data_IF_597435936172
#
_entry.id   IF_597435936172
#
_cell.length_a   1.000
_cell.length_b   1.000
_cell.length_c   1.000
_cell.angle_alpha   90.00
_cell.angle_beta   90.00
_cell.angle_gamma   90.00
#
_symmetry.space_group_name_H-M   'P 1'
#
loop_
_entity.id
_entity.type
_entity.pdbx_description
1 polymer ?
#
# COMPACT_ATOMS: atom_id res chain seq x y z
N UNK A 1 18.69 0.00 36.90
CA UNK A 1 18.01 0.71 35.69
C UNK A 1 19.28 1.21 35.22
N UNK A 2 19.52 0.21 33.79
CA UNK A 2 20.20 0.94 32.46
C UNK A 2 19.90 2.77 32.08
N UNK A 3 20.50 3.46 32.03
CA UNK A 3 20.24 4.37 30.92
C UNK A 3 19.73 3.78 29.85
N UNK A 4 18.61 4.85 29.07
CA UNK A 4 17.93 4.71 27.85
C UNK A 4 19.26 4.94 26.85
N UNK A 5 19.52 3.71 25.90
CA UNK A 5 20.21 3.85 25.24
C UNK A 5 20.31 4.89 24.09
N UNK A 6 19.75 5.55 23.96
CA UNK A 6 19.06 6.89 23.11
C UNK A 6 17.94 7.79 23.80
N UNK A 7 18.47 9.18 23.78
CA UNK A 7 17.39 10.03 24.30
C UNK A 7 15.86 10.21 23.14
N UNK A 8 14.87 9.92 23.72
CA UNK A 8 13.59 9.80 23.54
C UNK A 8 13.25 11.01 21.94
N UNK A 9 14.01 11.85 21.90
CA UNK A 9 13.95 12.95 21.47
C UNK A 9 14.61 12.81 19.78
N UNK A 10 15.69 11.81 19.55
CA UNK A 10 16.48 10.87 19.10
C UNK A 10 15.79 10.02 18.72
N UNK A 11 14.61 8.90 19.27
CA UNK A 11 14.04 8.27 18.85
C UNK A 11 13.20 8.52 17.52
N UNK A 12 12.24 9.95 18.32
CA UNK A 12 11.48 10.27 17.71
C UNK A 12 11.76 10.93 16.21
N UNK A 13 12.77 10.87 16.05
CA UNK A 13 13.43 11.98 15.24
C UNK A 13 13.73 10.81 13.85
N UNK A 14 14.58 9.20 14.26
CA UNK A 14 14.78 8.61 13.78
C UNK A 14 13.42 7.40 13.51
N UNK A 15 12.41 7.89 14.03
CA UNK A 15 11.32 7.19 13.37
C UNK A 15 10.69 7.90 12.23
N UNK A 16 10.17 9.90 12.72
CA UNK A 16 9.95 10.91 11.62
C UNK A 16 10.78 11.04 10.35
N UNK A 17 11.76 10.84 10.46
CA UNK A 17 12.52 11.69 9.45
C UNK A 17 12.93 10.66 8.17
N UNK A 18 13.34 8.61 8.64
CA UNK A 18 13.17 8.13 7.54
C UNK A 18 11.68 7.64 6.80
N UNK A 19 10.65 8.45 7.19
CA UNK A 19 9.35 7.63 6.94
C UNK A 19 8.59 8.83 5.94
N UNK A 20 9.41 10.50 6.60
CA UNK A 20 9.30 11.40 5.48
C UNK A 20 9.98 11.30 4.43
N UNK A 21 11.47 10.97 4.24
CA UNK A 21 12.38 10.50 3.74
C UNK A 21 11.43 9.36 2.48
N UNK A 22 10.74 8.24 2.62
CA UNK A 22 10.28 7.47 2.31
C UNK A 22 9.31 8.29 1.38
N UNK A 23 8.25 8.91 1.65
CA UNK A 23 7.12 10.10 1.43
C UNK A 23 7.98 11.00 0.36
N UNK A 24 8.98 11.74 0.71
CA UNK A 24 9.77 12.66 -0.60
C UNK A 24 10.20 11.68 -1.78
N UNK A 25 10.86 10.75 -1.32
CA UNK A 25 11.40 9.59 -2.06
C UNK A 25 9.96 9.20 -3.65
N UNK A 26 8.49 8.67 -2.71
CA UNK A 26 7.98 8.05 -3.69
C UNK A 26 6.90 9.57 -4.26
N UNK A 27 7.52 10.52 -3.55
CA UNK A 27 6.82 11.46 -4.50
C UNK A 27 7.95 12.00 -5.41
N UNK A 28 9.32 11.87 -5.19
CA UNK A 28 10.47 12.15 -6.39
C UNK A 28 9.72 10.89 -7.74
N UNK A 29 10.05 9.47 -7.24
CA UNK A 29 9.84 8.82 -8.08
C UNK A 29 8.43 9.31 -9.03
N UNK A 30 7.38 9.33 -8.60
CA UNK A 30 6.02 9.79 -9.30
C UNK A 30 5.97 10.32 -10.02
N UNK A 31 6.86 12.12 -9.64
CA UNK A 31 6.86 12.28 -10.44
C UNK A 31 7.89 12.54 -11.58
N UNK A 32 9.41 11.35 -11.75
CA UNK A 32 9.78 11.00 -12.62
C UNK A 32 8.85 10.47 -13.64
N UNK A 33 8.31 9.26 -13.14
CA UNK A 33 7.34 8.78 -13.77
C UNK A 33 6.31 9.37 -14.44
N UNK A 34 5.73 10.57 -14.61
CA UNK A 34 4.73 12.00 -15.16
C UNK A 34 5.91 12.49 -15.94
N UNK A 35 6.85 12.65 -15.99
CA UNK A 35 8.10 12.96 -17.07
C UNK A 35 8.37 11.64 -18.21
N UNK A 36 8.00 10.32 -18.07
CA UNK A 36 7.55 10.03 -18.97
C UNK A 36 6.32 10.53 -19.74
N UNK A 37 6.25 10.53 -20.99
CA UNK A 37 5.64 11.55 -22.16
C UNK A 37 5.15 10.60 -22.69
N UNK A 38 4.13 10.23 -23.20
CA UNK A 38 3.46 9.20 -24.22
C UNK A 38 3.23 9.74 -25.46
N UNK A 39 4.64 10.46 -25.89
CA UNK A 39 4.35 11.13 -27.24
C UNK A 39 5.24 10.24 -28.65
N UNK A 40 5.86 8.74 -28.09
CA UNK A 40 6.74 7.88 -28.76
C UNK A 40 7.75 8.55 -28.86
N UNK A 41 8.58 7.56 -28.94
CA UNK A 41 9.93 7.32 -29.48
C UNK A 41 10.78 7.14 -30.46
N UNK A 42 11.07 8.59 -30.70
CA UNK A 42 11.29 9.09 -32.77
C UNK A 42 12.48 7.68 -32.94
N UNK A 43 13.30 7.47 -31.95
CA UNK A 43 14.47 6.97 -32.27
C UNK A 43 14.39 5.16 -32.73
N UNK A 44 13.21 4.43 -32.18
CA UNK A 44 13.03 3.08 -32.82
C UNK A 44 12.50 3.05 -33.83
N UNK A 45 11.30 4.23 -33.98
CA UNK A 45 10.49 4.49 -35.67
C UNK A 45 11.70 4.98 -36.67
N UNK A 46 13.02 5.15 -36.66
CA UNK A 46 13.93 4.92 -37.39
C UNK A 46 14.12 3.72 -37.85
N UNK A 47 14.14 2.73 -37.60
CA UNK A 47 14.07 1.20 -37.79
C UNK A 47 13.30 0.60 -39.23
N UNK A 48 12.05 1.43 -38.76
CA UNK A 48 10.78 0.94 -40.29
C UNK A 48 10.09 1.62 -40.66
N UNK A 49 10.67 2.14 -42.05
CA UNK A 49 10.14 3.06 -42.62
C UNK A 49 8.75 3.05 -43.39
N UNK A 50 7.94 3.98 -42.51
CA UNK A 50 6.56 3.84 -43.34
C UNK A 50 5.27 4.67 -41.87
N UNK A 51 5.30 4.60 -40.42
CA UNK A 51 4.11 4.86 -39.45
C UNK A 51 4.40 6.30 -38.72
N UNK A 52 4.42 7.16 -39.72
CA UNK A 52 3.98 8.55 -38.77
C UNK A 52 2.71 8.61 -38.44
N UNK A 53 1.62 7.84 -39.25
CA UNK A 53 -0.08 8.10 -38.58
C UNK A 53 0.02 7.14 -37.98
N UNK A 54 0.81 5.55 -37.94
CA UNK A 54 0.19 4.21 -36.91
C UNK A 54 0.35 4.59 -35.68
N UNK A 55 1.95 5.43 -35.66
CA UNK A 55 2.27 5.41 -34.55
C UNK A 55 1.27 6.64 -33.60
N UNK A 56 1.11 7.59 -34.08
CA UNK A 56 -0.21 8.44 -33.16
C UNK A 56 -1.36 7.86 -32.63
N UNK A 57 -1.79 7.01 -33.99
CA UNK A 57 -2.71 6.17 -33.80
C UNK A 57 -3.19 4.89 -32.74
N UNK A 58 -2.01 4.29 -32.22
CA UNK A 58 -1.28 3.42 -31.40
C UNK A 58 -0.92 4.08 -30.52
N UNK A 59 -0.58 5.19 -30.40
CA UNK A 59 -0.61 6.21 -28.74
C UNK A 59 -1.88 6.49 -28.56
N UNK A 60 -2.82 6.84 -29.41
CA UNK A 60 -4.19 7.31 -28.79
C UNK A 60 -4.98 5.93 -28.41
N UNK A 61 -4.91 4.81 -29.41
CA UNK A 61 -5.70 2.87 -28.55
C UNK A 61 -5.13 3.21 -27.19
N UNK A 62 -3.78 3.28 -26.95
CA UNK A 62 -3.13 2.57 -25.75
C UNK A 62 -3.71 3.54 -24.89
N UNK A 63 -3.66 4.92 -24.89
CA UNK A 63 -4.23 5.66 -23.90
C UNK A 63 -6.14 5.91 -23.74
N UNK A 64 -6.30 5.37 -25.13
CA UNK A 64 -8.05 5.28 -24.76
C UNK A 64 -7.94 3.56 -23.48
N UNK A 65 -7.37 2.48 -23.66
CA UNK A 65 -7.09 1.54 -23.15
C UNK A 65 -7.20 1.08 -21.58
N UNK A 66 -6.36 2.18 -21.49
CA UNK A 66 -5.69 2.30 -19.90
C UNK A 66 -6.55 3.45 -19.45
N UNK A 67 -7.27 3.94 -20.17
CA UNK A 67 -8.55 4.77 -19.70
C UNK A 67 -9.64 4.03 -19.07
N UNK A 68 -10.22 3.22 -19.73
CA UNK A 68 -11.15 2.22 -19.75
C UNK A 68 -10.52 1.25 -18.44
N UNK A 69 -9.63 1.01 -17.95
CA UNK A 69 -8.76 0.06 -17.41
C UNK A 69 -8.41 0.91 -15.45
N UNK A 70 -8.32 2.27 -16.00
CA UNK A 70 -8.37 3.44 -15.02
C UNK A 70 -10.00 3.59 -14.72
N UNK A 71 -10.94 3.56 -15.49
CA UNK A 71 -12.32 3.76 -14.92
C UNK A 71 -12.95 2.79 -13.92
N UNK A 72 -12.62 1.61 -14.73
CA UNK A 72 -13.00 0.01 -14.17
C UNK A 72 -12.53 -0.34 -12.59
N UNK A 73 -11.51 -0.16 -12.78
CA UNK A 73 -10.31 -0.18 -11.69
C UNK A 73 -10.96 0.57 -10.37
N UNK A 74 -10.62 1.97 -10.67
CA UNK A 74 -11.80 3.18 -9.83
C UNK A 74 -13.23 2.96 -9.36
N UNK A 75 -14.03 2.36 -10.67
CA UNK A 75 -15.38 2.08 -10.32
C UNK A 75 -15.35 0.66 -9.23
N UNK A 76 -14.60 -0.18 -9.42
CA UNK A 76 -14.79 -1.11 -8.65
C UNK A 76 -14.35 -1.05 -7.04
N UNK A 77 -13.24 -0.51 -7.33
CA UNK A 77 -12.85 0.23 -5.76
C UNK A 77 -13.65 0.61 -5.22
N UNK A 78 -14.57 1.67 -5.75
CA UNK A 78 -14.77 2.76 -4.93
C UNK A 78 -16.73 1.86 -4.37
N UNK A 79 -16.74 0.85 -4.98
CA UNK A 79 -18.08 0.15 -4.69
C UNK A 79 -17.69 -0.60 -3.43
N UNK A 80 -16.36 -1.21 -3.80
CA UNK A 80 -15.75 -2.10 -2.56
C UNK A 80 -15.77 -1.81 -1.09
N UNK A 81 -15.15 -0.68 -1.28
CA UNK A 81 -15.12 0.30 0.13
C UNK A 81 -16.57 1.12 0.38
N UNK A 82 -17.27 0.73 -0.45
CA UNK A 82 -18.75 1.29 -0.01
C UNK A 82 -19.20 -0.07 0.55
N UNK A 83 -19.25 -1.18 0.61
CA UNK A 83 -19.20 -2.09 1.47
C UNK A 83 -17.98 -1.94 2.84
N UNK A 84 -17.21 -2.05 2.61
CA UNK A 84 -16.25 -1.97 3.72
C UNK A 84 -16.42 -1.23 4.64
N UNK A 85 -17.03 0.01 4.18
CA UNK A 85 -17.20 1.33 5.36
C UNK A 85 -18.45 1.03 6.29
N UNK A 86 -19.39 0.18 5.81
CA UNK A 86 -20.48 -0.42 6.36
C UNK A 86 -19.68 -1.29 6.88
N UNK A 87 -19.34 -2.01 7.09
CA UNK A 87 -18.42 -2.96 8.33
C UNK A 87 -17.71 -2.59 8.89
N UNK A 88 -16.76 -1.91 8.57
CA UNK A 88 -15.97 -0.96 9.36
C UNK A 88 -17.03 -0.02 10.68
N UNK A 89 -17.56 0.41 10.16
CA UNK A 89 -19.18 0.98 11.19
C UNK A 89 -19.73 0.22 12.22
N UNK A 90 -20.21 -1.27 11.41
CA UNK A 90 -20.76 -1.98 12.48
C UNK A 90 -19.93 -2.57 13.39
N UNK A 91 -18.40 -3.21 13.08
CA UNK A 91 -17.62 -3.71 13.77
C UNK A 91 -17.04 -2.95 14.84
N UNK A 92 -17.14 -1.50 14.40
CA UNK A 92 -16.74 -0.38 15.27
C UNK A 92 -17.65 -0.24 16.66
N UNK A 93 -18.98 -0.46 16.23
CA UNK A 93 -20.05 -0.29 17.39
C UNK A 93 -19.86 -1.65 18.33
N UNK A 94 -19.42 -2.62 17.44
CA UNK A 94 -19.03 -3.97 18.21
C UNK A 94 -17.94 -4.07 19.08
N UNK A 95 -16.91 -3.40 18.90
CA UNK A 95 -15.59 -2.92 19.62
C UNK A 95 -15.79 -2.00 20.83
N UNK A 96 -16.68 -1.04 20.59
CA UNK A 96 -17.23 -0.08 21.25
C UNK A 96 -18.47 -0.55 22.38
N UNK A 97 -18.74 -1.69 22.38
CA UNK A 97 -19.73 -2.48 23.17
C UNK A 97 -18.89 -3.62 23.98
N UNK A 98 -18.25 -4.36 23.78
CA UNK A 98 -17.52 -5.50 24.36
C UNK A 98 -15.79 -5.14 24.88
N UNK A 99 -15.13 -4.05 24.38
CA UNK A 99 -13.91 -3.81 24.87
C UNK A 99 -13.57 -2.26 24.89
N UNK A 100 -13.12 -1.44 24.33
CA UNK A 100 -12.75 0.22 24.73
C UNK A 100 -13.01 1.16 23.45
N UNK A 101 -13.05 2.10 24.21
CA UNK A 101 -13.03 3.06 22.70
C UNK A 101 -11.98 3.90 22.32
N UNK A 102 -10.49 3.41 22.97
CA UNK A 102 -9.67 3.65 22.20
C UNK A 102 -9.04 2.48 21.14
N UNK A 103 -9.58 1.38 21.66
CA UNK A 103 -9.30 0.05 20.95
C UNK A 103 -9.99 0.81 19.31
N UNK A 104 -11.21 1.07 19.34
CA UNK A 104 -12.60 1.76 18.29
C UNK A 104 -11.54 2.46 17.13
N UNK A 105 -10.71 3.37 18.31
CA UNK A 105 -10.34 4.52 17.61
C UNK A 105 -9.20 3.95 16.52
N UNK A 106 -7.92 3.09 17.10
CA UNK A 106 -6.82 2.55 16.71
C UNK A 106 -7.38 1.44 15.39
N UNK A 107 -8.32 0.81 15.73
CA UNK A 107 -9.24 0.15 14.54
C UNK A 107 -9.50 0.75 13.02
N UNK A 108 -10.54 2.25 13.41
CA UNK A 108 -10.89 2.91 12.20
C UNK A 108 -9.31 3.52 11.94
N UNK A 109 -8.34 4.15 12.64
CA UNK A 109 -7.15 4.57 12.45
C UNK A 109 -6.45 3.22 11.48
N UNK A 110 -6.86 2.15 12.05
CA UNK A 110 -5.89 1.00 10.85
C UNK A 110 -7.02 0.95 9.61
N UNK A 111 -8.12 0.66 9.17
CA UNK A 111 -8.70 0.32 8.33
C UNK A 111 -8.56 1.59 7.27
N UNK A 112 -8.53 2.87 7.77
CA UNK A 112 -8.45 3.98 6.95
C UNK A 112 -7.55 4.33 6.26
N UNK A 113 -6.18 3.88 7.34
CA UNK A 113 -5.06 3.32 6.71
C UNK A 113 -4.54 2.25 5.57
N UNK A 114 -4.95 1.43 5.96
CA UNK A 114 -5.25 0.03 5.03
C UNK A 114 -6.26 0.50 3.74
N UNK A 115 -7.16 1.11 3.53
CA UNK A 115 -8.17 1.51 2.11
C UNK A 115 -6.92 2.47 1.85
N UNK A 116 -6.13 3.31 2.31
CA UNK A 116 -5.78 4.52 1.74
C UNK A 116 -4.71 4.05 0.99
N UNK A 117 -4.22 2.58 1.40
CA UNK A 117 -2.40 2.16 0.92
C UNK A 117 -3.07 1.37 -0.31
N UNK A 118 -4.20 0.68 -0.06
CA UNK A 118 -4.91 -0.46 -1.93
C UNK A 118 -5.30 1.11 -2.68
N UNK A 119 -5.51 2.17 -2.39
CA UNK A 119 -6.02 2.70 -3.48
C UNK A 119 -5.00 3.95 -4.29
N UNK A 120 -3.74 4.29 -3.29
CA UNK A 120 -2.90 4.84 -3.48
C UNK A 120 -1.72 3.82 -4.60
N UNK A 121 -2.24 2.12 -4.08
CA UNK A 121 -1.26 1.20 -5.01
C UNK A 121 -1.96 1.12 -6.60
N UNK A 122 -3.21 1.10 -6.61
CA UNK A 122 -4.30 0.79 -7.91
C UNK A 122 -3.96 2.44 -8.63
N UNK A 123 -3.79 3.94 -7.99
CA UNK A 123 -3.81 4.35 -8.38
C UNK A 123 -2.10 4.69 -9.28
N UNK A 124 -1.08 4.09 -8.75
CA UNK A 124 0.19 4.10 -9.12
C UNK A 124 0.36 3.22 -10.36
N UNK A 125 -0.41 1.67 -10.03
CA UNK A 125 -0.31 1.04 -11.17
C UNK A 125 -0.80 1.07 -12.86
N UNK A 126 -2.25 1.61 -12.22
CA UNK A 126 -2.83 2.25 -13.62
C UNK A 126 -2.21 3.47 -14.06
N UNK A 127 -1.61 3.80 -13.38
CA UNK A 127 -0.59 5.42 -14.17
C UNK A 127 0.43 4.94 -14.67
N UNK A 128 1.45 3.54 -14.03
CA UNK A 128 2.51 3.32 -14.74
C UNK A 128 2.16 2.13 -15.74
N UNK A 129 1.52 1.57 -15.72
CA UNK A 129 1.50 0.24 -16.82
C UNK A 129 1.38 0.64 -18.62
N UNK A 130 0.40 1.79 -18.68
CA UNK A 130 0.70 2.62 -20.20
C UNK A 130 1.83 2.81 -20.34
N UNK A 131 2.45 3.33 -19.41
CA UNK A 131 4.31 4.05 -19.60
C UNK A 131 5.08 2.90 -20.00
N UNK A 132 4.66 1.72 -19.26
CA UNK A 132 5.75 0.41 -19.23
C UNK A 132 5.84 0.15 -20.38
N UNK A 133 4.24 -0.20 -21.17
CA UNK A 133 4.13 -0.42 -22.48
C UNK A 133 4.66 0.37 -23.25
N UNK A 134 4.87 1.82 -23.07
CA UNK A 134 5.33 2.95 -23.97
C UNK A 134 6.67 2.50 -23.90
N UNK A 135 7.55 2.33 -22.58
CA UNK A 135 9.06 2.25 -22.73
C UNK A 135 9.56 1.49 -23.32
N UNK A 136 8.76 0.02 -23.23
CA UNK A 136 8.64 -1.19 -23.76
C UNK A 136 8.86 -1.35 -25.09
N UNK A 137 8.48 0.14 -26.05
CA UNK A 137 8.99 0.01 -27.47
C UNK A 137 9.70 0.30 -27.73
N UNK A 138 11.06 1.07 -26.63
CA UNK A 138 12.17 1.26 -26.95
C UNK A 138 13.23 0.02 -26.76
N UNK A 139 13.17 -0.55 -25.21
CA UNK A 139 13.93 -1.71 -25.06
C UNK A 139 13.25 -2.48 -24.09
N UNK A 140 13.51 -3.21 -23.84
CA UNK A 140 12.90 -4.44 -22.14
C UNK A 140 13.40 -3.59 -20.85
N UNK A 141 15.15 -2.69 -21.20
CA UNK A 141 15.50 -2.12 -19.92
C UNK A 141 15.25 -0.90 -19.42
N UNK A 142 14.98 -0.29 -20.14
CA UNK A 142 13.59 1.36 -19.76
C UNK A 142 12.17 1.15 -19.43
N UNK A 143 11.78 -0.15 -20.29
CA UNK A 143 10.36 -0.52 -19.44
C UNK A 143 10.15 -1.41 -18.29
N UNK A 144 11.45 -1.84 -17.59
CA UNK A 144 11.61 -2.57 -16.54
C UNK A 144 11.75 -1.49 -15.65
N UNK A 145 12.97 -0.49 -15.67
CA UNK A 145 13.24 0.77 -15.22
C UNK A 145 11.66 1.37 -14.80
N UNK A 146 11.04 1.95 -15.54
CA UNK A 146 9.45 2.59 -15.22
C UNK A 146 8.58 1.18 -14.23
N UNK A 147 8.38 -0.22 -14.80
CA UNK A 147 8.01 -0.99 -13.93
C UNK A 147 8.06 -0.85 -11.87
N UNK A 148 9.47 -1.00 -12.42
CA UNK A 148 10.01 -1.13 -10.86
C UNK A 148 9.89 0.51 -9.88
N UNK A 149 10.18 1.52 -10.85
CA UNK A 149 10.14 2.95 -10.19
C UNK A 149 8.49 3.30 -9.58
N UNK A 150 7.40 2.38 -10.61
CA UNK A 150 5.90 2.52 -10.21
C UNK A 150 5.87 1.57 -8.70
N UNK A 151 6.44 0.21 -8.72
CA UNK A 151 6.52 -0.58 -7.08
C UNK A 151 7.11 -0.09 -6.29
N UNK A 152 8.24 0.58 -6.51
CA UNK A 152 9.10 1.40 -5.32
C UNK A 152 8.57 2.78 -4.51
N UNK A 153 7.40 3.41 -5.81
CA UNK A 153 6.40 4.38 -5.35
C UNK A 153 5.34 3.59 -4.21
N UNK A 154 4.50 2.72 -4.59
CA UNK A 154 3.67 1.62 -4.18
C UNK A 154 4.22 1.52 -2.35
N UNK A 155 5.75 0.61 -2.59
CA UNK A 155 6.06 -0.12 -1.21
C UNK A 155 6.50 1.12 -0.47
N UNK A 156 7.01 2.34 -0.76
CA UNK A 156 7.52 3.13 0.32
C UNK A 156 6.82 4.28 0.70
N UNK A 157 5.62 4.48 -0.18
CA UNK A 157 5.10 5.18 0.11
C UNK A 157 3.65 4.37 1.31
N UNK A 158 3.41 3.21 1.11
CA UNK A 158 2.61 2.24 2.06
C UNK A 158 3.39 2.70 3.57
N UNK A 159 4.30 1.91 3.49
CA UNK A 159 5.23 1.67 4.57
C UNK A 159 5.55 2.79 5.59
N UNK A 160 5.98 4.28 4.53
CA UNK A 160 5.78 5.62 5.40
C UNK A 160 4.34 6.29 5.87
N UNK A 161 3.25 5.60 5.15
CA UNK A 161 2.11 5.94 5.78
C UNK A 161 1.80 5.62 6.78
N UNK A 162 2.08 3.85 7.27
CA UNK A 162 1.82 2.84 7.67
C UNK A 162 2.81 3.48 9.23
N UNK A 163 4.01 3.67 9.04
CA UNK A 163 4.97 4.21 10.23
C UNK A 163 4.46 5.07 10.94
N UNK A 164 4.13 6.21 9.93
CA UNK A 164 3.59 7.49 10.41
C UNK A 164 2.58 7.60 10.89
N UNK A 165 1.34 7.21 10.82
CA UNK A 165 -0.06 6.62 11.18
C UNK A 165 0.04 6.19 12.62
N UNK A 166 0.81 5.40 12.78
CA UNK A 166 1.86 3.94 13.87
C UNK A 166 2.02 5.08 14.99
N UNK A 167 3.12 5.58 14.51
CA UNK A 167 3.46 6.49 15.69
C UNK A 167 2.98 7.47 16.01
N UNK A 168 2.10 8.07 15.60
CA UNK A 168 0.52 9.41 15.63
C UNK A 168 -0.09 8.24 16.81
N UNK A 169 -0.51 7.45 16.28
CA UNK A 169 -1.46 7.10 16.88
C UNK A 169 -0.58 6.62 18.53
N UNK A 170 0.59 6.01 18.74
CA UNK A 170 1.03 6.13 19.95
C UNK A 170 1.45 7.47 20.57
N UNK A 171 1.53 8.14 20.13
CA UNK A 171 1.90 9.79 20.88
C UNK A 171 0.98 10.13 21.41
N UNK A 172 -0.27 10.29 20.43
CA UNK A 172 -1.97 10.24 20.84
C UNK A 172 -1.68 9.64 21.76
N UNK A 173 -2.04 8.19 21.80
CA UNK A 173 -2.45 7.76 23.59
C UNK A 173 -1.63 7.86 24.55
N UNK A 174 -0.51 7.81 24.51
CA UNK A 174 0.06 8.32 25.34
C UNK A 174 0.37 9.86 25.90
N UNK A 175 -0.79 10.11 25.31
CA UNK A 175 -1.11 12.30 25.53
C UNK A 175 -1.54 12.08 26.84
N UNK A 176 -0.96 13.00 28.15
CA UNK A 176 -1.79 12.93 29.75
C UNK A 176 -2.97 13.48 29.56
N UNK A 177 -3.42 14.10 28.30
CA UNK A 177 -5.07 15.05 28.29
C UNK A 177 -5.56 13.80 27.25
N UNK A 178 -5.33 12.57 26.88
CA UNK A 178 -5.60 11.32 25.63
C UNK A 178 -7.53 11.43 26.85
N UNK A 179 -8.43 11.47 25.69
CA UNK A 179 -9.60 10.74 26.39
C UNK A 179 -9.92 9.28 26.74
N UNK A 180 -8.95 8.94 26.03
CA UNK A 180 -8.74 7.30 25.52
C UNK A 180 -7.26 6.83 26.41
N UNK A 181 -6.69 7.29 26.52
CA UNK A 181 -5.23 6.91 27.02
C UNK A 181 -4.93 6.76 28.46
N UNK A 182 -5.22 5.77 29.03
CA UNK A 182 -4.85 5.84 30.64
C UNK A 182 -3.10 6.33 31.20
N UNK A 183 -2.93 6.71 30.82
CA UNK A 183 -1.71 8.36 30.73
C UNK A 183 -0.84 7.22 32.08
N UNK A 184 -0.79 6.23 32.71
CA UNK A 184 -0.16 5.78 33.70
C UNK A 184 0.20 3.83 33.62
N UNK A 185 -1.15 3.48 32.43
CA UNK A 185 -0.67 1.93 31.46
C UNK A 185 -0.57 2.09 30.59
N UNK A 186 1.08 1.61 30.39
CA UNK A 186 1.44 1.10 29.23
C UNK A 186 0.71 -0.21 28.80
N UNK A 187 0.30 -1.09 29.31
CA UNK A 187 -0.26 -2.58 28.78
C UNK A 187 -1.67 -2.18 28.29
N UNK A 188 -2.18 -1.44 28.97
CA UNK A 188 -3.83 -0.91 28.40
C UNK A 188 -3.39 0.18 27.48
N UNK A 189 -2.44 0.68 26.72
CA UNK A 189 -2.12 1.72 25.74
C UNK A 189 -2.23 0.80 24.45
N UNK A 190 -0.94 0.07 24.68
CA UNK A 190 -0.36 -0.84 23.89
C UNK A 190 -1.48 -1.93 23.20
N UNK A 191 -2.19 -2.58 24.19
CA UNK A 191 -3.78 -3.26 24.18
C UNK A 191 -4.30 -2.80 22.70
N UNK A 192 -4.94 -1.17 23.05
CA UNK A 192 -5.86 -0.52 22.30
C UNK A 192 -4.81 -0.43 21.06
N UNK A 193 -3.81 -0.36 20.68
CA UNK A 193 -3.12 -0.15 19.86
C UNK A 193 -3.18 -1.25 19.22
N UNK A 194 -3.55 -2.54 19.33
CA UNK A 194 -3.17 -3.61 18.49
C UNK A 194 -5.18 -3.83 18.04
N UNK A 195 -5.68 -2.74 18.31
CA UNK A 195 -6.98 -2.38 17.04
C UNK A 195 -6.40 -1.93 15.73
N UNK A 196 -5.39 -0.93 15.51
CA UNK A 196 -4.62 -0.45 14.69
C UNK A 196 -4.39 -1.87 13.54
N UNK A 197 -3.71 -2.76 14.07
CA UNK A 197 -3.57 -4.29 13.52
C UNK A 197 -4.38 -4.86 12.38
N UNK A 198 -5.80 -5.06 13.99
CA UNK A 198 -6.91 -5.71 13.75
C UNK A 198 -8.11 -4.89 12.42
N UNK A 199 -7.57 -3.91 12.27
CA UNK A 199 -8.28 -2.89 11.92
C UNK A 199 -7.82 -2.55 10.15
N UNK A 200 -6.23 -2.66 9.68
CA UNK A 200 -5.84 -3.05 8.60
C UNK A 200 -5.37 -4.35 8.11
N UNK A 201 -5.60 -5.31 8.67
CA UNK A 201 -5.86 -6.82 8.24
C UNK A 201 -7.72 -7.14 7.87
N UNK A 202 -8.00 -6.23 8.93
CA UNK A 202 -9.73 -6.79 8.43
C UNK A 202 -10.45 -6.00 7.22
N UNK A 203 -9.87 -4.72 7.01
CA UNK A 203 -10.15 -4.54 5.18
C UNK A 203 -9.12 -5.00 4.49
N UNK A 204 -8.13 -5.58 4.58
CA UNK A 204 -7.39 -6.42 3.77
C UNK A 204 -7.96 -7.49 3.05
N UNK A 205 -8.64 -8.40 4.46
CA UNK A 205 -9.64 -9.62 3.77
C UNK A 205 -10.22 -8.94 2.88
N UNK A 206 -11.22 -8.01 3.20
CA UNK A 206 -12.22 -7.79 2.30
C UNK A 206 -11.40 -7.81 0.69
N UNK A 207 -10.61 -6.76 0.89
CA UNK A 207 -9.76 -6.36 -0.35
C UNK A 207 -8.83 -7.97 -1.50
N UNK A 208 -8.42 -8.49 -0.81
CA UNK A 208 -7.94 -9.44 -1.20
C UNK A 208 -9.33 -10.48 -1.58
N UNK A 209 -9.72 -10.86 -1.07
CA UNK A 209 -11.51 -11.58 -1.38
C UNK A 209 -12.14 -10.92 -2.49
N UNK A 210 -12.10 -9.86 -2.31
CA UNK A 210 -13.35 -9.33 -3.00
C UNK A 210 -12.26 -8.67 -4.50
N UNK A 211 -10.91 -8.29 -4.73
CA UNK A 211 -10.55 -8.01 -5.57
C UNK A 211 -9.96 -9.37 -6.17
N UNK A 212 -9.36 -10.11 -5.51
CA UNK A 212 -9.59 -11.64 -5.86
C UNK A 212 -10.22 -12.33 -6.39
N UNK A 213 -11.27 -12.25 -6.20
CA UNK A 213 -12.62 -12.83 -6.97
C UNK A 213 -13.19 -12.84 -8.18
N UNK A 214 -12.82 -11.12 -8.92
CA UNK A 214 -12.73 -10.58 -9.49
C UNK A 214 -11.87 -10.48 -10.11
N UNK A 215 -10.56 -10.67 -10.56
CA UNK A 215 -9.37 -10.95 -11.09
C UNK A 215 -9.43 -12.19 -11.58
N UNK A 216 -9.75 -13.20 -10.33
CA UNK A 216 -9.54 -14.32 -11.18
C UNK A 216 -10.80 -15.19 -11.79
N UNK A 217 -11.47 -14.59 -11.81
CA UNK A 217 -12.82 -14.84 -12.58
C UNK A 217 -12.71 -14.28 -13.78
N UNK A 218 -12.21 -13.22 -14.10
CA UNK A 218 -11.70 -12.93 -15.07
C UNK A 218 -10.71 -13.33 -16.08
N UNK A 219 -9.75 -13.42 -15.36
CA UNK A 219 -8.35 -14.31 -16.06
C UNK A 219 -8.68 -15.52 -16.24
N UNK A 220 -9.39 -16.34 -15.81
CA UNK A 220 -9.75 -17.76 -15.74
C UNK A 220 -11.09 -17.95 -16.78
N UNK A 221 -11.79 -17.14 -17.14
CA UNK A 221 -12.70 -16.83 -18.58
C UNK A 221 -12.12 -16.19 -19.61
N UNK A 222 -11.12 -15.11 -19.55
CA UNK A 222 -10.59 -15.20 -20.65
C UNK A 222 -9.56 -16.13 -21.41
N UNK A 223 -9.14 -16.73 -20.67
CA UNK A 223 -7.92 -17.35 -20.85
C UNK A 223 -8.42 -18.85 -21.51
N UNK A 224 -9.69 -19.27 -20.82
CA UNK A 224 -10.20 -20.81 -21.20
C UNK A 224 -10.70 -20.38 -22.62
N UNK A 225 -11.85 -19.64 -23.18
CA UNK A 225 -12.44 -19.10 -23.83
C UNK A 225 -11.18 -18.64 -24.88
N UNK A 226 -10.85 -18.29 -24.68
CA UNK A 226 -9.51 -17.29 -26.29
C UNK A 226 -8.57 -18.22 -26.52
N UNK A 227 -7.89 -18.67 -25.04
CA UNK A 227 -6.61 -19.31 -25.81
C UNK A 227 -6.84 -20.67 -26.14
N UNK A 228 -7.99 -21.39 -25.44
CA UNK A 228 -8.31 -23.31 -25.57
C UNK A 228 -9.19 -23.22 -26.30
N UNK A 229 -9.96 -22.66 -26.40
CA UNK A 229 -11.56 -22.76 -26.92
C UNK A 229 -11.38 -21.97 -28.61
N UNK A 230 -11.18 -21.06 -28.49
CA UNK A 230 -11.37 -20.30 -29.81
C UNK A 230 -9.82 -20.01 -30.40
N UNK A 231 -8.68 -20.02 -29.56
CA UNK A 231 -7.27 -20.12 -30.40
C UNK A 231 -6.86 -18.42 -30.83
N UNK A 232 -7.53 -17.73 -30.01
CA UNK A 232 -6.69 -16.07 -30.50
C UNK A 232 -5.57 -16.64 -29.65
N UNK A 233 -4.92 -15.66 -29.24
CA UNK A 233 -3.86 -14.99 -28.87
C UNK A 233 -4.40 -14.26 -27.12
N UNK A 234 -3.63 -14.60 -25.90
CA UNK A 234 -4.01 -13.86 -24.66
C UNK A 234 -3.92 -12.43 -24.96
N UNK A 235 -4.74 -11.85 -24.34
CA UNK A 235 -5.20 -10.62 -24.04
C UNK A 235 -5.57 -10.06 -25.38
N UNK A 236 -6.23 -10.69 -26.01
CA UNK A 236 -6.50 -10.74 -27.63
C UNK A 236 -7.70 -9.64 -27.63
N UNK A 237 -8.01 -8.25 -28.09
CA UNK A 237 -8.58 -7.32 -27.91
C UNK A 237 -10.36 -7.42 -28.21
N UNK A 238 -10.49 -8.38 -29.48
CA UNK A 238 -11.88 -9.28 -29.77
C UNK A 238 -12.14 -9.73 -28.23
N UNK A 239 -11.75 -10.47 -27.26
CA UNK A 239 -12.10 -11.28 -26.47
C UNK A 239 -12.48 -10.14 -25.37
N UNK A 240 -13.89 -9.94 -24.64
CA UNK A 240 -14.55 -9.03 -24.08
C UNK A 240 -14.16 -9.26 -22.68
N UNK A 241 -13.29 -10.51 -22.41
CA UNK A 241 -13.06 -10.20 -21.08
C UNK A 241 -11.63 -9.81 -20.54
N UNK A 242 -10.49 -9.17 -21.39
CA UNK A 242 -9.53 -8.62 -21.11
C UNK A 242 -9.79 -7.43 -21.00
N UNK A 243 -10.64 -6.45 -20.81
CA UNK A 243 -10.09 -4.90 -19.92
C UNK A 243 -10.97 -5.68 -18.43
N UNK A 244 -11.91 -6.50 -18.49
CA UNK A 244 -11.72 -7.18 -16.79
C UNK A 244 -10.68 -7.82 -16.38
N UNK A 245 -9.99 -8.42 -16.76
CA UNK A 245 -8.88 -8.86 -16.65
C UNK A 245 -7.98 -8.44 -15.93
N UNK A 246 -7.49 -6.96 -16.97
CA UNK A 246 -6.38 -6.06 -16.68
C UNK A 246 -7.08 -4.80 -15.66
N UNK A 247 -8.22 -4.75 -15.46
CA UNK A 247 -8.78 -4.37 -14.22
C UNK A 247 -8.45 -4.86 -13.05
N UNK A 248 -9.03 -6.17 -13.17
CA UNK A 248 -8.53 -7.73 -12.20
C UNK A 248 -7.29 -7.28 -11.29
N UNK A 249 -6.53 -7.38 -12.53
CA UNK A 249 -4.87 -6.93 -11.62
C UNK A 249 -4.42 -5.75 -10.79
N UNK A 250 -4.94 -4.79 -11.34
CA UNK A 250 -4.99 -3.58 -10.51
C UNK A 250 -6.20 -3.55 -9.07
N UNK A 251 -7.08 -4.40 -8.83
CA UNK A 251 -7.73 -4.10 -7.87
C UNK A 251 -7.80 -5.85 -6.90
N UNK A 252 -7.03 -6.66 -7.57
CA UNK A 252 -7.03 -7.59 -6.69
C UNK A 252 -5.37 -7.95 -6.30
N UNK A 253 -4.34 -8.06 -7.41
CA UNK A 253 -3.02 -8.35 -7.30
C UNK A 253 -2.23 -7.14 -6.98
N UNK A 254 -2.64 -5.65 -6.73
CA UNK A 254 -2.57 -4.57 -6.40
C UNK A 254 -2.91 -3.87 -5.32
N UNK A 255 -4.35 -3.37 -5.39
CA UNK A 255 -4.97 -3.23 -3.97
C UNK A 255 -4.94 -3.60 -2.82
N UNK A 256 -5.56 -5.14 -3.20
CA UNK A 256 -6.04 -6.28 -2.42
C UNK A 256 -4.38 -6.38 -1.67
N UNK A 257 -3.53 -6.64 -2.23
CA UNK A 257 -1.89 -6.68 -1.90
C UNK A 257 -1.45 -5.39 -0.89
N UNK A 258 -1.70 -4.56 -2.00
CA UNK A 258 -1.21 -3.22 -0.94
C UNK A 258 -2.08 -3.05 0.10
N UNK A 259 -3.18 -3.68 0.82
CA UNK A 259 -3.90 -3.54 1.82
C UNK A 259 -3.56 -4.35 3.09
N UNK A 260 -2.70 -5.90 2.26
CA UNK A 260 -2.46 -6.89 2.75
C UNK A 260 -1.19 -6.87 3.36
N UNK A 261 -0.23 -6.74 2.53
CA UNK A 261 1.49 -6.01 3.03
C UNK A 261 1.16 -4.92 4.32
N UNK A 262 0.33 -4.24 4.50
CA UNK A 262 -0.37 -3.20 5.24
C UNK A 262 -0.52 -3.87 6.61
N UNK A 263 -1.49 -5.23 6.37
CA UNK A 263 -2.09 -5.43 8.12
C UNK A 263 -1.19 -6.53 8.39
N UNK A 264 -0.39 -6.97 7.10
CA UNK A 264 0.82 -7.52 7.96
C UNK A 264 2.09 -6.73 8.67
N UNK A 265 2.01 -5.69 8.50
CA UNK A 265 3.00 -4.81 9.12
C UNK A 265 2.42 -4.30 10.23
N UNK A 266 1.45 -3.87 10.25
CA UNK A 266 0.73 -3.60 11.49
C UNK A 266 0.06 -4.44 12.25
N UNK A 267 0.17 -5.58 12.79
CA UNK A 267 -0.26 -6.74 13.38
C UNK A 267 1.39 -6.86 13.64
N UNK A 268 2.45 -7.45 13.27
CA UNK A 268 3.42 -7.59 13.61
C UNK A 268 4.11 -6.69 13.99
N UNK A 269 4.21 -5.25 14.18
CA UNK A 269 4.45 -4.22 14.81
C UNK A 269 3.55 -4.27 16.49
N UNK A 270 2.34 -4.21 16.10
CA UNK A 270 1.48 -4.30 17.16
C UNK A 270 1.59 -5.28 18.01
N UNK A 271 1.84 -6.35 17.60
CA UNK A 271 2.20 -8.27 18.63
C UNK A 271 3.53 -7.96 19.20
N UNK A 272 4.25 -6.94 18.29
CA UNK A 272 5.93 -6.54 19.17
C UNK A 272 5.58 -5.59 20.00
N UNK A 273 4.99 -4.71 20.14
CA UNK A 273 4.57 -3.69 20.96
C UNK A 273 3.54 -3.98 22.01
N UNK A 274 2.64 -5.06 22.14
CA UNK A 274 1.46 -5.11 23.46
C UNK A 274 2.69 -6.70 23.95
N UNK A 275 3.46 -7.25 23.61
CA UNK A 275 4.45 -8.25 24.55
C UNK A 275 5.42 -7.48 24.68
N UNK A 276 6.00 -6.21 24.54
CA UNK A 276 6.88 -5.42 25.46
C UNK A 276 6.21 -4.97 26.42
N UNK A 277 4.55 -4.11 26.43
CA UNK A 277 4.12 -3.65 27.26
C UNK A 277 3.95 -4.59 29.03
N UNK A 278 3.71 -5.90 27.86
CA UNK A 278 3.33 -6.84 28.95
C UNK A 278 4.44 -7.27 30.08
N UNK A 279 5.54 -6.97 29.51
CA UNK A 279 7.25 -6.95 30.12
C UNK A 279 7.33 -6.30 31.75
N UNK A 280 6.20 -5.04 31.67
CA UNK A 280 6.92 -4.26 32.72
C UNK A 280 6.55 -5.01 34.12
N UNK A 281 5.96 -5.85 34.17
CA UNK A 281 6.02 -6.44 35.88
C UNK A 281 7.18 -7.60 36.07
N UNK A 282 8.54 -7.50 35.07
CA UNK A 282 9.78 -7.89 35.48
C UNK A 282 10.48 -6.79 35.79
N UNK A 283 11.57 -7.28 36.68
CA UNK A 283 12.80 -6.20 37.13
C UNK A 283 13.32 -5.97 36.19
N UNK A 284 13.54 -5.15 35.82
CA UNK A 284 14.49 -4.28 34.30
C UNK A 284 13.34 -4.46 33.12
N UNK A 285 12.33 -4.82 33.47
CA UNK A 285 11.17 -4.69 31.82
C UNK A 285 11.35 -3.57 30.97
N UNK A 286 11.15 -3.50 29.26
CA UNK A 286 11.00 -2.64 28.73
C UNK A 286 9.85 -1.53 28.64
N UNK A 287 8.89 -1.92 29.37
CA UNK A 287 8.04 -1.20 29.29
C UNK A 287 7.60 0.29 29.81
N UNK A 288 9.38 0.74 30.12
CA UNK A 288 9.22 2.30 30.68
C UNK A 288 10.23 2.82 30.09
N UNK A 289 11.05 1.88 29.06
CA UNK A 289 11.48 2.63 28.23
C UNK A 289 11.45 2.99 26.76
N UNK A 290 11.13 4.50 26.76
CA UNK A 290 10.77 4.69 25.19
C UNK A 290 11.55 4.36 24.12
N UNK A 291 12.95 3.79 24.30
CA UNK A 291 14.10 3.45 23.27
C UNK A 291 13.19 1.88 22.79
N UNK A 292 13.35 1.49 24.17
CA UNK A 292 13.45 0.01 23.97
C UNK A 292 11.67 -0.40 23.46
N UNK A 293 10.95 -0.04 23.62
CA UNK A 293 9.39 0.02 23.56
C UNK A 293 9.23 0.02 21.84
N UNK A 294 10.13 0.97 21.12
CA UNK A 294 9.98 1.50 20.10
C UNK A 294 10.40 0.74 18.88
N UNK A 295 11.62 -0.32 19.76
CA UNK A 295 12.16 -0.81 18.63
C UNK A 295 11.58 -1.33 17.53
N UNK A 296 10.45 -2.12 17.70
CA UNK A 296 9.62 -2.81 16.28
C UNK A 296 9.48 -1.61 15.18
N UNK A 297 8.69 -0.59 16.03
CA UNK A 297 8.84 0.96 14.73
C UNK A 297 10.18 1.14 14.38
N UNK A 298 11.43 1.21 14.84
CA UNK A 298 12.69 1.66 14.68
C UNK A 298 12.89 0.70 13.16
N UNK A 299 12.85 -0.51 13.83
CA UNK A 299 13.19 -1.57 12.64
C UNK A 299 12.97 -1.46 11.12
N UNK A 300 11.26 -1.10 11.02
CA UNK A 300 10.62 -0.33 10.22
C UNK A 300 11.34 0.76 9.09
N UNK A 301 11.05 1.88 10.31
CA UNK A 301 11.88 3.34 9.82
C UNK A 301 13.48 3.07 9.05
N UNK A 302 14.44 2.00 10.30
CA UNK A 302 15.30 1.81 9.52
C UNK A 302 14.99 1.19 7.97
N UNK A 303 14.39 0.19 7.82
CA UNK A 303 14.27 -0.66 6.61
C UNK A 303 14.06 0.39 5.28
N UNK A 304 13.07 1.41 5.89
CA UNK A 304 12.91 2.55 4.49
C UNK A 304 14.12 2.98 3.89
N UNK A 305 15.12 3.40 4.80
CA UNK A 305 16.34 3.53 4.91
C UNK A 305 17.37 2.59 3.86
N UNK A 306 16.99 1.60 4.42
CA UNK A 306 18.17 0.57 3.93
C UNK A 306 17.14 0.35 2.43
N UNK A 307 15.46 0.01 2.18
CA UNK A 307 14.93 0.38 0.88
C UNK A 307 15.59 1.38 -0.28
N UNK A 308 15.75 2.59 0.22
CA UNK A 308 16.20 3.39 -0.38
C UNK A 308 17.19 3.53 -1.23
N UNK A 309 18.23 2.93 -0.40
CA UNK A 309 19.78 2.98 -0.41
C UNK A 309 19.59 1.16 -1.34
N UNK A 310 18.80 -0.05 -1.51
CA UNK A 310 18.79 -0.39 -2.46
C UNK A 310 18.43 -0.45 -3.57
N UNK A 311 17.94 0.43 -3.71
CA UNK A 311 16.85 1.25 -5.05
C UNK A 311 17.89 2.31 -5.71
N UNK A 312 19.13 2.76 -5.22
CA UNK A 312 19.98 3.48 -5.20
C UNK A 312 21.30 2.51 -6.14
N UNK A 313 21.47 1.40 -6.00
CA UNK A 313 22.18 0.62 -6.66
C UNK A 313 21.34 0.18 -7.53
#
# INVERSE_FOLDING_TARGET
MGAPAMPAMDVDLLIVLPAVLGLIWSAKECLYLKGVKLNGHPDSLAKQDQQGDDSAKILKTMTEIAGFIQEGATAFLVKEYQYMVVYVVIFSGLLAYQVDLGTVVAFVVGAVTSILSGYIGMKIAVFTNVRCTHECWKDLASGYDVAIRGGCVMGLSLVSVGVLALYALIKIFNLPSAPFGNAGDPAGIYDAIAGFGLGGSSIALFGRVGGGIYTKAADVGADLVGKVEAGIDEDDPHNPAVIADNVGDNVGDVAGMGADLFGSFAESTCAALVVGAASGGVAGGIAHDWSAMMFPVLVSSTGILVGIATLCV
#
